data_IF_499265508902
#
_entry.id   IF_499265508902
#
_cell.length_a   1.000
_cell.length_b   1.000
_cell.length_c   1.000
_cell.angle_alpha   90.00
_cell.angle_beta   90.00
_cell.angle_gamma   90.00
#
_symmetry.space_group_name_H-M   'P 1'
#
loop_
_entity.id
_entity.type
_entity.pdbx_description
1 polymer ?
#
# COMPACT_ATOMS: atom_id res chain seq x y z
N UNK A 1 11.65 -4.59 -14.81
CA UNK A 1 10.64 -4.98 -14.97
C UNK A 1 10.06 -5.85 -15.89
N UNK A 2 10.89 -5.81 -17.54
CA UNK A 2 9.88 -7.18 -18.29
C UNK A 2 9.38 -8.15 -18.12
N UNK A 3 10.13 -8.84 -16.80
CA UNK A 3 9.74 -10.39 -16.35
C UNK A 3 8.62 -10.43 -15.11
N UNK A 4 7.94 -9.09 -14.47
CA UNK A 4 6.97 -9.07 -13.45
C UNK A 4 6.03 -9.18 -14.04
N UNK A 5 5.65 -10.13 -13.59
CA UNK A 5 3.82 -10.81 -13.17
C UNK A 5 3.07 -9.89 -12.40
N UNK A 6 1.62 -9.21 -12.80
CA UNK A 6 1.01 -9.40 -11.46
C UNK A 6 0.28 -10.59 -10.72
N UNK A 7 0.88 -11.83 -10.94
CA UNK A 7 0.47 -12.99 -10.66
C UNK A 7 1.57 -13.40 -9.39
N UNK A 8 1.41 -13.32 -8.47
CA UNK A 8 2.01 -13.50 -6.86
C UNK A 8 2.69 -15.24 -7.33
N UNK A 9 4.11 -15.80 -7.63
CA UNK A 9 4.31 -17.06 -7.58
C UNK A 9 3.53 -18.12 -6.61
N UNK A 10 3.29 -19.22 -7.02
CA UNK A 10 2.49 -20.28 -6.37
C UNK A 10 3.38 -20.56 -4.91
N UNK A 11 3.19 -19.79 -3.97
CA UNK A 11 3.75 -20.27 -2.63
C UNK A 11 2.27 -20.57 -1.81
N UNK A 12 2.87 -21.93 -1.07
CA UNK A 12 2.08 -22.58 -0.35
C UNK A 12 1.04 -22.08 0.72
N UNK A 13 1.71 -20.99 0.87
CA UNK A 13 1.01 -19.60 2.29
C UNK A 13 0.47 -18.73 1.56
N UNK A 14 -1.17 -17.85 2.10
CA UNK A 14 -1.42 -16.54 1.38
C UNK A 14 -0.31 -15.98 1.78
N UNK A 15 -0.31 -14.48 1.15
CA UNK A 15 0.34 -13.31 1.22
C UNK A 15 0.07 -12.17 2.52
N UNK A 16 0.77 -12.35 3.86
CA UNK A 16 0.48 -11.93 4.70
C UNK A 16 0.59 -10.40 5.16
N UNK A 17 -0.42 -9.85 5.11
CA UNK A 17 -0.65 -8.07 5.01
C UNK A 17 -0.84 -7.68 6.52
N UNK A 18 0.05 -6.49 6.48
CA UNK A 18 0.06 -5.87 7.84
C UNK A 18 -0.46 -4.57 7.34
N UNK A 19 -1.57 -4.23 7.95
CA UNK A 19 -2.21 -2.85 7.89
C UNK A 19 -2.63 -1.93 8.66
N UNK A 20 -1.61 -0.98 8.48
CA UNK A 20 -1.74 0.33 9.78
C UNK A 20 -2.87 1.31 9.90
N UNK A 21 -3.54 1.95 10.43
CA UNK A 21 -4.42 3.22 10.21
C UNK A 21 -3.75 3.83 11.47
N UNK A 22 -3.44 5.33 11.35
CA UNK A 22 -3.58 6.24 12.03
C UNK A 22 -4.90 7.39 11.49
N UNK A 23 -5.39 7.76 12.66
CA UNK A 23 -6.38 8.69 12.14
C UNK A 23 -5.78 10.10 12.56
N UNK A 24 -6.09 10.61 11.25
CA UNK A 24 -5.36 12.19 11.34
C UNK A 24 -7.15 12.65 11.87
N UNK A 25 -7.80 12.80 11.61
CA UNK A 25 -9.14 14.21 11.90
C UNK A 25 -10.43 12.84 11.43
N UNK A 26 -11.55 13.67 12.29
CA UNK A 26 -12.65 13.06 12.28
C UNK A 26 -13.83 14.56 11.82
N UNK A 27 -14.28 14.46 11.18
CA UNK A 27 -15.04 15.49 10.60
C UNK A 27 -16.29 15.39 10.22
N UNK A 28 -17.61 16.19 9.14
CA UNK A 28 -18.43 16.17 8.38
C UNK A 28 -19.64 15.37 9.47
N UNK A 29 -19.84 15.42 10.59
CA UNK A 29 -20.68 14.60 11.51
C UNK A 29 -22.26 14.84 11.31
N UNK A 30 -23.00 13.81 10.65
CA UNK A 30 -24.35 13.55 10.38
C UNK A 30 -25.00 13.01 11.13
N UNK A 31 -25.94 13.23 11.97
CA UNK A 31 -26.29 12.23 13.08
C UNK A 31 -27.53 12.09 12.52
N UNK A 32 -28.46 13.19 11.40
CA UNK A 32 -29.62 11.46 10.79
C UNK A 32 -29.55 11.02 9.79
N UNK A 33 -28.35 10.99 8.86
CA UNK A 33 -27.83 10.06 8.36
C UNK A 33 -26.77 8.81 8.69
N UNK A 34 -26.58 8.99 10.26
CA UNK A 34 -25.69 8.42 10.80
C UNK A 34 -23.99 8.38 10.20
N UNK A 35 -23.38 9.05 9.20
CA UNK A 35 -22.00 9.48 8.68
C UNK A 35 -21.26 10.68 9.44
N UNK A 36 -19.68 9.88 8.86
CA UNK A 36 -18.91 10.85 9.20
C UNK A 36 -18.07 11.05 8.31
N UNK A 37 -17.07 12.20 8.32
CA UNK A 37 -15.38 11.86 7.24
C UNK A 37 -14.58 11.62 7.72
N UNK A 38 -13.44 10.76 8.01
CA UNK A 38 -12.35 10.53 8.46
C UNK A 38 -11.27 10.69 7.26
N UNK A 39 -10.56 11.35 7.70
CA UNK A 39 -8.65 11.47 7.22
C UNK A 39 -7.97 10.49 8.17
N UNK A 40 -7.37 9.27 7.31
CA UNK A 40 -6.29 8.61 8.21
C UNK A 40 -5.32 8.76 6.79
N UNK A 41 -4.39 8.19 7.32
CA UNK A 41 -3.42 8.32 7.09
C UNK A 41 -2.60 6.27 7.26
N UNK A 42 -3.07 5.88 5.75
CA UNK A 42 -3.52 4.23 5.13
C UNK A 42 -1.91 3.65 5.34
N UNK A 43 -1.20 3.20 5.95
CA UNK A 43 0.16 2.07 5.07
C UNK A 43 -0.17 0.51 5.49
N UNK A 44 0.04 0.04 4.40
CA UNK A 44 0.65 -1.98 4.02
C UNK A 44 1.81 -2.13 4.02
N UNK A 45 1.93 -3.70 4.66
CA UNK A 45 3.31 -3.79 4.52
C UNK A 45 2.78 -5.20 4.28
N UNK A 46 3.54 -5.74 2.84
CA UNK A 46 3.46 -6.95 2.67
C UNK A 46 4.88 -7.60 1.68
N UNK A 47 5.30 -8.83 1.65
CA UNK A 47 6.51 -9.36 1.41
C UNK A 47 5.73 -10.11 -0.48
N UNK A 48 6.74 -9.27 -1.38
CA UNK A 48 6.63 -10.24 -2.76
C UNK A 48 7.84 -10.47 -2.92
N UNK A 49 8.45 -11.55 -2.91
CA UNK A 49 9.54 -12.37 -3.38
C UNK A 49 10.10 -11.64 -4.62
N UNK A 50 9.19 -11.88 -5.69
CA UNK A 50 9.29 -11.37 -6.94
C UNK A 50 10.05 -9.52 -7.48
N UNK A 51 9.41 -9.14 -5.79
CA UNK A 51 10.25 -7.47 -6.19
C UNK A 51 11.44 -7.74 -5.44
N UNK A 52 12.30 -8.93 -5.40
CA UNK A 52 13.87 -8.63 -4.58
C UNK A 52 14.24 -7.78 -5.32
N UNK A 53 15.19 -7.38 -4.81
CA UNK A 53 16.36 -6.50 -5.26
C UNK A 53 18.13 -6.85 -4.98
N UNK A 54 17.46 -7.63 -3.69
CA UNK A 54 18.93 -7.83 -2.93
C UNK A 54 20.42 -8.33 -3.81
N UNK A 55 19.67 -9.00 -5.52
CA UNK A 55 21.21 -9.18 -6.16
C UNK A 55 21.67 -7.74 -6.74
N UNK A 56 21.27 -6.49 -7.20
CA UNK A 56 21.41 -5.60 -7.51
C UNK A 56 22.27 -4.20 -6.98
N UNK A 57 22.35 -4.73 -5.34
CA UNK A 57 22.97 -3.65 -4.46
C UNK A 57 23.06 -4.20 -3.23
N UNK A 58 24.17 -4.48 -2.48
CA UNK A 58 24.65 -5.38 -1.39
C UNK A 58 24.49 -4.16 -0.02
N UNK A 59 24.46 -2.74 -0.37
CA UNK A 59 24.97 -2.09 0.59
C UNK A 59 23.44 -1.29 0.58
N UNK A 60 22.26 -1.18 -0.19
CA UNK A 60 20.90 -0.68 -0.35
C UNK A 60 19.96 -1.64 0.56
N UNK A 61 19.53 -1.33 1.24
CA UNK A 61 18.38 -1.51 2.25
C UNK A 61 17.24 -1.51 2.04
N UNK A 62 17.08 -0.43 1.21
CA UNK A 62 15.49 0.24 0.73
C UNK A 62 15.80 1.32 -0.25
N UNK A 63 14.46 1.07 -1.29
CA UNK A 63 14.74 1.75 -2.10
C UNK A 63 12.90 3.34 -2.15
N UNK A 64 13.09 3.83 -2.15
CA UNK A 64 11.79 5.03 -2.37
C UNK A 64 11.43 5.04 -3.89
N UNK A 65 10.52 4.44 -4.26
CA UNK A 65 9.70 4.31 -5.88
C UNK A 65 9.04 5.51 -5.92
N UNK A 66 8.15 6.24 -7.24
CA UNK A 66 7.70 7.07 -7.56
C UNK A 66 6.02 6.24 -6.99
N UNK A 67 5.28 7.50 -7.19
CA UNK A 67 3.68 6.59 -6.79
C UNK A 67 3.17 5.41 -7.66
N UNK A 68 3.63 6.21 -8.91
CA UNK A 68 3.38 5.75 -10.09
C UNK A 68 3.65 3.78 -10.17
N UNK A 69 4.33 3.82 -9.57
CA UNK A 69 4.92 2.08 -9.51
C UNK A 69 4.16 1.46 -8.56
N UNK A 70 3.69 1.67 -8.00
CA UNK A 70 2.00 1.02 -7.24
C UNK A 70 1.42 0.22 -8.85
N UNK A 71 1.19 0.86 -9.44
CA UNK A 71 0.10 0.52 -10.50
C UNK A 71 0.92 -1.10 -11.42
N UNK A 72 2.14 -0.78 -11.38
CA UNK A 72 3.20 -2.02 -12.00
C UNK A 72 3.27 -3.18 -11.57
N UNK A 73 2.89 -2.92 -10.26
CA UNK A 73 2.99 -4.51 -8.97
C UNK A 73 1.61 -4.71 -8.45
N UNK A 74 1.69 -6.20 -8.41
CA UNK A 74 0.73 -6.77 -7.54
C UNK A 74 0.79 -6.04 -5.96
N UNK A 75 -0.95 -5.85 -5.96
CA UNK A 75 -1.21 -4.80 -4.57
C UNK A 75 -2.24 -5.72 -3.94
N UNK A 76 -1.68 -6.03 -2.69
CA UNK A 76 -3.26 -6.11 -2.21
C UNK A 76 -4.33 -5.64 -2.04
N UNK A 77 -5.62 -6.54 -2.32
CA UNK A 77 -7.12 -5.63 -2.91
C UNK A 77 -7.84 -5.79 -1.47
N UNK A 78 -7.10 -4.53 -0.69
CA UNK A 78 -7.69 -3.84 0.50
C UNK A 78 -8.79 -3.07 0.22
N UNK A 79 -10.18 -3.37 1.30
CA UNK A 79 -11.11 -2.27 1.52
C UNK A 79 -11.46 -2.00 2.58
N UNK A 80 -12.07 -1.17 3.08
CA UNK A 80 -12.71 -0.41 4.16
C UNK A 80 -14.34 -0.91 4.31
N UNK A 81 -14.73 -1.59 5.11
CA UNK A 81 -15.92 -1.82 5.40
C UNK A 81 -16.49 -1.06 5.45
N UNK A 82 -18.19 -0.74 4.92
CA UNK A 82 -19.18 0.40 5.86
C UNK A 82 -18.70 1.83 5.11
N UNK A 83 -17.81 1.83 4.41
CA UNK A 83 -17.53 3.33 3.52
C UNK A 83 -18.47 3.44 2.56
N UNK A 84 -18.28 4.64 2.52
CA UNK A 84 -19.87 5.16 1.03
C UNK A 84 -18.96 6.07 0.37
N UNK A 85 -17.89 6.21 0.69
CA UNK A 85 -16.76 6.99 -0.59
C UNK A 85 -15.48 7.01 0.20
N UNK A 86 -13.99 6.73 -0.58
CA UNK A 86 -13.01 6.50 -0.03
C UNK A 86 -12.07 7.15 -1.37
N UNK A 87 -11.03 7.98 -1.12
CA UNK A 87 -10.62 9.01 -1.74
C UNK A 87 -9.14 9.50 -1.03
N UNK A 88 -7.84 9.14 -2.26
CA UNK A 88 -6.87 9.31 -1.77
C UNK A 88 -6.32 10.88 -1.91
N UNK A 89 -5.99 11.58 -1.08
CA UNK A 89 -5.54 13.22 -0.99
C UNK A 89 -4.36 13.28 -1.76
N UNK A 90 -4.68 14.42 -2.86
CA UNK A 90 -3.93 14.96 -4.13
C UNK A 90 -3.20 16.16 -3.79
N UNK A 91 -1.93 16.77 -3.93
CA UNK A 91 -1.54 17.95 -4.46
C UNK A 91 0.18 18.11 -4.10
N UNK A 92 0.89 18.53 -5.45
CA UNK A 92 0.51 18.29 -6.86
C UNK A 92 -0.14 16.83 -7.57
N UNK A 93 0.63 15.54 -6.69
CA UNK A 93 0.58 14.14 -6.84
C UNK A 93 0.02 13.47 -5.77
N UNK A 94 -0.31 12.71 -6.57
CA UNK A 94 -1.26 11.38 -5.40
C UNK A 94 -0.31 11.38 -4.44
N UNK A 95 -0.92 11.66 -2.86
CA UNK A 95 0.10 11.41 -1.53
C UNK A 95 -0.18 9.66 -1.03
N UNK A 96 0.47 8.98 -2.08
CA UNK A 96 1.16 7.58 -2.21
C UNK A 96 2.62 7.48 -2.18
N UNK A 97 3.01 7.30 -1.07
CA UNK A 97 4.40 6.41 -0.88
C UNK A 97 4.49 4.98 -1.35
N UNK A 98 5.37 4.90 -2.00
CA UNK A 98 6.03 3.64 -1.87
C UNK A 98 7.67 3.15 -1.72
N UNK A 99 7.72 1.96 -1.09
CA UNK A 99 9.56 1.93 -0.82
C UNK A 99 9.54 0.32 -0.56
N UNK A 100 10.47 0.07 -1.27
CA UNK A 100 11.32 -1.54 -1.14
C UNK A 100 11.87 -1.78 -0.20
N UNK A 101 11.75 -2.81 0.70
CA UNK A 101 12.66 -3.05 1.71
C UNK A 101 13.19 -4.39 1.51
N UNK A 102 14.52 -4.15 1.61
CA UNK A 102 15.45 -5.55 1.50
C UNK A 102 14.68 -6.25 2.66
N UNK A 103 14.59 -7.33 2.38
CA UNK A 103 13.81 -8.83 3.25
C UNK A 103 15.21 -9.14 4.10
N UNK A 104 15.60 -9.02 5.08
CA UNK A 104 16.89 -9.98 5.87
C UNK A 104 16.80 -11.35 5.89
N UNK A 105 17.14 -12.47 5.51
CA UNK A 105 16.95 -13.33 5.92
C UNK A 105 17.44 -13.84 7.41
#
# INVERSE_FOLDING_TARGET
MENYTKILPEIEDAVQVDVEIHVQDVSALNEITADFNVDILYTQLWNDQSLSFANYNACKRNITMESKFITHIWTPNTCIINAKRTIIHASPTDNIMVILYEVSK
#
